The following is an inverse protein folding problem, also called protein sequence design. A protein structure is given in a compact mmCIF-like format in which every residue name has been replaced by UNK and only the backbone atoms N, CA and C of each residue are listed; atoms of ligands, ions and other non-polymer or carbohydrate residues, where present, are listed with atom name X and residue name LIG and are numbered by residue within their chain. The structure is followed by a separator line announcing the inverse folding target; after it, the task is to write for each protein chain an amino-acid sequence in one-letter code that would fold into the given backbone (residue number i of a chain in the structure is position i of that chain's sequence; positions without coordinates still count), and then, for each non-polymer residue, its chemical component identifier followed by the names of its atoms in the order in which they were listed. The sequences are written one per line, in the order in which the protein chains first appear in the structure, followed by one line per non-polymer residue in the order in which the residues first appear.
data_IF_565574717084
#
_entry.id   IF_565574717084
#
_cell.length_a   1.000
_cell.length_b   1.000
_cell.length_c   1.000
_cell.angle_alpha   90.00
_cell.angle_beta   90.00
_cell.angle_gamma   90.00
#
_symmetry.space_group_name_H-M   'P 1'
#
loop_
_entity.id
_entity.type
_entity.pdbx_description
1 polymer ?
#
# COMPACT_ATOMS: atom_id res chain seq x y z
N UNK A 1 -14.23 5.85 -2.89
CA UNK A 1 -13.67 4.52 -3.51
C UNK A 1 -13.45 3.80 -1.70
N UNK A 2 -14.06 2.94 -1.48
CA UNK A 2 -13.74 1.85 -0.64
C UNK A 2 -12.70 1.02 -0.05
N UNK A 3 -12.05 0.59 0.38
CA UNK A 3 -10.92 0.00 0.92
C UNK A 3 -11.29 -1.00 1.08
N UNK A 4 -11.36 -2.34 0.76
CA UNK A 4 -11.18 -3.84 1.47
C UNK A 4 -10.03 -4.48 2.18
N UNK A 5 -9.88 -4.66 3.18
CA UNK A 5 -9.00 -5.46 3.74
C UNK A 5 -9.07 -6.91 3.72
N UNK A 6 -8.25 -7.96 3.98
CA UNK A 6 -7.93 -9.16 3.82
C UNK A 6 -8.76 -10.03 3.75
N UNK A 7 -9.03 -9.66 2.04
CA UNK A 7 -9.67 -10.83 1.31
C UNK A 7 -8.31 -12.10 0.83
N UNK A 8 -9.05 -13.01 1.12
CA UNK A 8 -8.07 -14.59 1.47
C UNK A 8 -8.67 -15.05 -0.30
N UNK A 9 -7.53 -15.78 -0.90
CA UNK A 9 -7.71 -16.30 -2.06
C UNK A 9 -6.69 -17.47 -2.14
N UNK A 10 -7.09 -18.92 -2.29
CA UNK A 10 -6.31 -19.67 -2.73
C UNK A 10 -4.86 -19.43 -3.96
N UNK A 11 -3.81 -20.12 -3.63
CA UNK A 11 -3.02 -19.19 -4.38
C UNK A 11 -2.76 -19.19 -6.05
N UNK A 12 -3.79 -20.34 -6.52
CA UNK A 12 -4.25 -20.63 -7.51
C UNK A 12 -5.48 -20.17 -7.92
N UNK A 13 -5.42 -18.80 -8.74
CA UNK A 13 -6.97 -18.11 -8.45
C UNK A 13 -6.92 -17.65 -9.44
N UNK A 14 -7.69 -16.94 -10.08
CA UNK A 14 -8.16 -16.20 -11.58
C UNK A 14 -8.72 -14.59 -11.34
N UNK A 15 -8.11 -14.13 -11.57
CA UNK A 15 -8.72 -12.50 -11.55
C UNK A 15 -10.28 -12.37 -11.18
N UNK A 16 -11.01 -13.40 -11.97
CA UNK A 16 -12.74 -13.67 -11.99
C UNK A 16 -12.71 -14.20 -10.36
N UNK A 17 -12.38 -15.04 -9.96
CA UNK A 17 -12.38 -14.87 -8.06
C UNK A 17 -11.94 -13.82 -7.26
N UNK A 18 -10.89 -13.02 -7.78
CA UNK A 18 -11.19 -12.05 -6.92
C UNK A 18 -12.18 -11.06 -7.27
N UNK A 19 -12.81 -11.28 -8.16
CA UNK A 19 -13.48 -10.17 -8.65
C UNK A 19 -14.89 -10.99 -7.68
N UNK A 20 -15.47 -11.99 -7.97
CA UNK A 20 -16.65 -12.79 -6.94
C UNK A 20 -16.32 -12.43 -5.93
N UNK A 21 -14.78 -12.51 -5.14
CA UNK A 21 -14.93 -12.67 -3.74
C UNK A 21 -14.89 -10.86 -2.88
N UNK A 22 -14.79 -9.82 -4.17
CA UNK A 22 -15.07 -8.61 -3.61
C UNK A 22 -16.63 -8.46 -3.49
N UNK A 23 -17.07 -8.55 -4.68
CA UNK A 23 -18.88 -8.78 -4.67
C UNK A 23 -19.66 -9.28 -3.56
N UNK A 24 -19.03 -10.77 -3.21
CA UNK A 24 -19.56 -11.59 -1.76
C UNK A 24 -19.26 -10.73 -1.03
N UNK A 25 -17.82 -10.04 -0.42
CA UNK A 25 -17.61 -9.73 0.64
C UNK A 25 -18.07 -7.88 1.06
N UNK A 26 -18.83 -7.43 -0.30
CA UNK A 26 -19.32 -5.82 -0.09
C UNK A 26 -20.86 -6.53 -0.37
N UNK A 27 -21.55 -7.37 -0.24
CA UNK A 27 -22.64 -8.02 -0.35
C UNK A 27 -23.66 -7.25 -1.56
N UNK A 28 -22.67 -6.69 -2.80
CA UNK A 28 -23.32 -6.86 -3.53
C UNK A 28 -24.34 -7.59 -4.51
N UNK A 29 -25.38 -6.99 -4.50
CA UNK A 29 -26.80 -7.75 -5.30
C UNK A 29 -27.47 -7.53 -7.12
N UNK A 30 -25.94 -6.71 -7.62
CA UNK A 30 -25.50 -6.81 -8.45
C UNK A 30 -24.01 -6.60 -9.14
N UNK A 31 -23.45 -7.63 -9.93
CA UNK A 31 -22.39 -7.51 -10.41
C UNK A 31 -22.18 -6.11 -11.17
N UNK A 32 -22.67 -5.34 -11.53
CA UNK A 32 -22.94 -3.86 -12.19
C UNK A 32 -22.55 -2.72 -11.63
N UNK A 33 -22.89 -3.42 -10.01
CA UNK A 33 -22.54 -1.99 -9.23
C UNK A 33 -20.98 -1.75 -8.99
N UNK A 34 -20.21 -2.69 -8.82
CA UNK A 34 -18.68 -3.05 -8.83
C UNK A 34 -18.38 -2.39 -10.69
N UNK A 35 -17.85 -0.87 -10.66
CA UNK A 35 -16.91 -0.21 -11.84
C UNK A 35 -15.84 -0.60 -11.97
N UNK A 36 -15.03 -0.41 -10.94
CA UNK A 36 -13.45 -1.26 -10.92
C UNK A 36 -13.37 -1.12 -9.62
N UNK A 37 -12.09 -2.08 -9.65
CA UNK A 37 -10.98 -2.25 -8.46
C UNK A 37 -9.54 -2.22 -8.57
N UNK A 38 -8.60 -1.86 -7.65
CA UNK A 38 -7.25 -1.55 -7.82
C UNK A 38 -6.63 -2.37 -6.64
N UNK A 39 -6.07 -3.24 -6.92
CA UNK A 39 -5.16 -4.28 -5.88
C UNK A 39 -3.88 -2.73 -5.47
N UNK A 40 -3.64 -2.72 -3.70
CA UNK A 40 -3.59 -1.55 -3.25
C UNK A 40 -2.35 -2.67 -2.15
N UNK A 41 -2.23 -4.00 -2.23
CA UNK A 41 -1.44 -4.56 -1.40
C UNK A 41 -2.00 -6.43 -1.70
N UNK A 42 -0.84 -7.32 -2.22
CA UNK A 42 -0.85 -8.55 -1.90
C UNK A 42 0.18 -8.82 -0.97
N UNK A 43 -0.34 -9.98 -0.50
CA UNK A 43 1.14 -10.75 0.66
C UNK A 43 0.34 -12.05 0.70
N UNK A 44 1.14 -12.74 1.35
CA UNK A 44 1.23 -14.60 1.31
C UNK A 44 0.75 -14.49 2.61
N UNK A 45 -0.38 -14.94 3.31
CA UNK A 45 -0.41 -15.64 4.31
C UNK A 45 -0.19 -17.62 4.52
N UNK A 46 0.80 -17.72 5.18
CA UNK A 46 1.73 -18.82 5.28
C UNK A 46 1.32 -19.39 6.70
N UNK A 47 0.97 -18.61 7.62
CA UNK A 47 1.14 -19.38 9.00
C UNK A 47 0.63 -20.44 9.25
N UNK A 48 -0.37 -21.26 8.31
CA UNK A 48 -0.84 -22.69 8.02
C UNK A 48 -0.31 -23.50 6.93
N UNK A 49 1.19 -24.29 7.55
CA UNK A 49 1.84 -24.62 6.59
C UNK A 49 1.20 -25.78 5.21
N UNK A 50 -0.29 -26.02 6.04
CA UNK A 50 -0.96 -26.69 4.44
C UNK A 50 -2.00 -25.76 3.79
N UNK A 51 -2.19 -24.56 4.12
CA UNK A 51 -3.35 -24.02 3.77
C UNK A 51 -2.60 -22.40 3.40
N UNK A 52 -1.31 -22.47 2.28
CA UNK A 52 -1.40 -21.20 1.59
C UNK A 52 -2.02 -20.10 0.83
N UNK A 53 -1.80 -19.12 0.96
CA UNK A 53 -3.46 -17.74 0.78
C UNK A 53 -2.55 -16.98 0.36
N UNK A 54 -3.35 -16.16 -0.37
CA UNK A 54 -2.73 -14.81 -1.16
C UNK A 54 -4.09 -14.13 -0.36
N UNK A 55 -3.43 -12.93 0.18
CA UNK A 55 -4.31 -11.87 1.20
C UNK A 55 -4.12 -10.37 0.34
N UNK A 56 -5.19 -9.78 0.04
CA UNK A 56 -5.31 -8.82 -0.90
C UNK A 56 -6.37 -7.46 0.07
N UNK A 57 -5.37 -6.06 -0.22
CA UNK A 57 -5.90 -5.20 0.16
C UNK A 57 -6.46 -4.19 -1.01
N UNK A 58 -8.07 -4.29 -1.66
CA UNK A 58 -8.30 -3.67 -2.65
C UNK A 58 -9.34 -2.22 -2.77
N UNK A 59 -8.72 -1.30 -3.40
CA UNK A 59 -9.42 -0.18 -3.59
C UNK A 59 -10.69 -0.22 -4.55
N UNK A 60 -11.77 0.04 -4.41
CA UNK A 60 -13.39 -0.47 -5.07
C UNK A 60 -13.75 0.78 -5.49
N UNK A 61 -14.12 1.08 -6.50
CA UNK A 61 -15.42 1.88 -7.03
C UNK A 61 -16.36 1.40 -7.36
N UNK A 62 -17.59 2.10 -7.09
CA UNK A 62 -18.56 1.61 -6.60
C UNK A 62 -19.87 2.69 -6.51
N UNK A 63 -21.22 2.29 -7.81
CA UNK A 63 -22.31 3.09 -8.08
C UNK A 63 -22.89 3.48 -6.93
N UNK A 64 -23.21 2.93 -5.46
CA UNK A 64 -23.75 3.57 -4.51
C UNK A 64 -22.54 2.96 -2.91
N UNK A 65 -21.69 4.00 -2.94
CA UNK A 65 -20.26 3.51 -2.04
C UNK A 65 -20.71 3.79 -1.00
N UNK A 66 -21.75 5.07 -0.69
CA UNK A 66 -22.26 5.33 0.70
C UNK A 66 -23.12 4.59 1.75
N UNK A 67 -24.16 4.14 1.04
CA UNK A 67 -25.10 2.96 1.30
C UNK A 67 -24.42 1.71 1.50
N UNK A 68 -23.17 1.34 1.05
CA UNK A 68 -22.65 0.39 1.12
C UNK A 68 -21.62 0.34 2.28
N UNK A 69 -20.98 1.36 3.08
CA UNK A 69 -20.25 1.77 4.17
C UNK A 69 -21.03 1.77 5.18
N UNK A 70 -22.35 2.23 5.07
CA UNK A 70 -23.63 2.43 5.92
C UNK A 70 -24.19 1.29 6.39
N UNK A 71 -23.79 0.52 5.46
CA UNK A 71 -24.52 -1.11 5.59
C UNK A 71 -23.47 -1.96 5.93
N UNK A 72 -21.75 -1.96 6.02
CA UNK A 72 -21.45 -2.62 6.76
C UNK A 72 -20.78 -2.57 7.36
N UNK A 73 -20.95 -2.99 8.74
CA UNK A 73 -20.12 -3.12 9.62
C UNK A 73 -18.70 -4.05 9.72
N UNK A 74 -18.69 -4.40 8.48
CA UNK A 74 -16.97 -4.70 8.80
C UNK A 74 -15.87 -4.02 8.69
N UNK A 75 -15.25 -4.28 10.42
CA UNK A 75 -13.82 -3.34 10.06
C UNK A 75 -12.87 -3.69 8.97
N UNK A 76 -12.96 -4.54 8.21
CA UNK A 76 -11.87 -4.75 7.02
C UNK A 76 -12.70 -3.47 5.98
N UNK A 77 -13.57 -3.02 6.12
CA UNK A 77 -14.24 -2.43 4.83
C UNK A 77 -14.66 -0.73 5.52
N UNK A 78 -13.42 0.34 4.57
CA UNK A 78 -13.60 1.22 5.00
C UNK A 78 -13.29 2.65 4.09
N UNK A 79 -13.54 3.62 4.07
CA UNK A 79 -13.36 4.81 2.98
C UNK A 79 -11.89 4.64 2.91
N UNK A 80 -11.87 4.46 1.71
CA UNK A 80 -10.36 4.61 0.56
C UNK A 80 -9.86 5.87 1.20
N UNK A 81 -8.35 5.79 1.62
CA UNK A 81 -7.56 7.53 1.87
C UNK A 81 -6.07 7.07 1.22
N UNK A 82 -6.17 8.42 0.02
CA UNK A 82 -5.43 8.24 -0.66
C UNK A 82 -3.85 8.87 0.50
N UNK A 83 -2.55 7.97 1.48
CA UNK A 83 -1.58 8.56 1.84
C UNK A 83 -0.73 8.99 1.30
N UNK A 84 -0.12 10.23 0.37
CA UNK A 84 0.41 10.70 0.14
C UNK A 84 1.48 11.53 1.46
N UNK A 85 2.92 10.73 1.10
CA UNK A 85 4.18 11.09 1.92
C UNK A 85 4.12 13.33 1.32
N UNK A 86 4.45 13.47 2.67
CA UNK A 86 4.58 15.12 2.51
C UNK A 86 6.26 15.40 3.16
N UNK A 87 7.00 15.26 2.51
CA UNK A 87 8.15 15.86 3.24
C UNK A 87 8.36 17.09 3.69
N UNK A 88 9.09 17.21 5.50
CA UNK A 88 8.68 17.95 6.49
C UNK A 88 8.99 19.42 5.58
N UNK A 89 8.88 20.39 5.99
CA UNK A 89 8.74 21.83 5.74
C UNK A 89 10.41 21.82 6.46
N UNK A 90 10.58 22.37 5.38
CA UNK A 90 12.79 23.14 5.53
C UNK A 90 12.50 24.13 7.15
N UNK A 91 13.21 23.63 7.99
CA UNK A 91 13.64 24.77 8.79
C UNK A 91 13.76 25.87 8.19
N UNK A 92 14.00 27.10 9.25
CA UNK A 92 14.50 28.63 9.12
C UNK A 92 15.88 28.65 8.98
N UNK A 93 16.73 27.53 9.73
CA UNK A 93 18.46 27.79 9.75
C UNK A 93 18.76 26.65 8.46
N UNK A 94 19.80 27.34 7.74
CA UNK A 94 20.65 26.83 6.79
C UNK A 94 21.82 25.68 7.62
N UNK A 95 21.99 24.62 6.96
CA UNK A 95 22.65 23.84 7.79
C UNK A 95 24.10 23.76 7.18
N UNK A 96 24.60 24.06 8.07
CA UNK A 96 26.18 24.59 8.08
C UNK A 96 27.08 23.39 7.16
N UNK A 97 26.55 22.39 6.86
CA UNK A 97 27.16 21.00 6.61
C UNK A 97 25.89 20.16 5.39
N UNK A 98 26.44 19.35 4.77
CA UNK A 98 25.61 18.59 4.07
C UNK A 98 25.23 17.22 5.14
N UNK A 99 23.84 16.47 4.69
CA UNK A 99 23.71 15.58 5.81
C UNK A 99 24.30 14.49 5.39
N UNK A 100 24.75 13.39 6.48
CA UNK A 100 25.18 12.42 6.41
C UNK A 100 24.69 10.92 6.36
N UNK A 101 24.30 10.26 6.14
CA UNK A 101 23.74 9.08 6.33
C UNK A 101 24.52 7.69 6.52
N UNK A 102 24.15 7.08 7.25
CA UNK A 102 24.97 6.10 7.58
C UNK A 102 24.40 4.68 7.24
N UNK A 103 24.91 4.35 6.22
CA UNK A 103 24.51 2.67 5.08
C UNK A 103 23.43 3.05 4.19
N UNK A 104 23.85 2.47 3.42
CA UNK A 104 22.95 2.64 1.68
C UNK A 104 22.00 1.20 2.04
N UNK A 105 21.05 0.82 2.29
CA UNK A 105 20.08 -0.01 3.07
C UNK A 105 19.31 0.88 2.38
N UNK A 106 18.10 -0.04 2.40
CA UNK A 106 16.59 0.19 1.64
C UNK A 106 16.44 2.17 2.32
N UNK A 107 16.67 2.03 3.25
CA UNK A 107 16.04 3.01 4.21
C UNK A 107 16.85 4.28 4.16
N UNK A 108 18.26 4.42 4.11
CA UNK A 108 18.95 4.66 4.08
C UNK A 108 19.35 5.82 2.42
N UNK A 109 19.08 5.00 1.60
CA UNK A 109 18.70 4.98 -0.07
C UNK A 109 17.74 6.15 -0.20
N UNK A 110 16.42 5.76 0.11
CA UNK A 110 15.16 6.30 0.16
C UNK A 110 15.53 7.75 0.79
N UNK A 111 16.23 7.53 2.04
CA UNK A 111 16.71 9.08 2.71
C UNK A 111 17.22 10.32 1.83
N UNK A 112 17.99 9.49 1.12
CA UNK A 112 18.98 10.34 0.43
C UNK A 112 18.55 10.75 -0.58
N UNK A 113 17.50 9.59 -1.45
CA UNK A 113 16.52 10.50 -2.34
C UNK A 113 15.94 11.41 -2.05
N UNK A 114 14.88 11.58 -1.06
CA UNK A 114 14.19 12.53 -0.82
C UNK A 114 14.89 13.65 -0.07
N UNK A 115 16.16 13.47 0.30
CA UNK A 115 17.13 14.83 0.75
C UNK A 115 17.05 15.16 -0.70
N UNK A 116 18.05 14.75 -1.55
CA UNK A 116 18.28 15.21 -2.52
C UNK A 116 17.46 16.25 -3.84
N UNK A 117 15.93 15.07 -3.47
CA UNK A 117 15.20 15.68 -4.45
C UNK A 117 14.49 17.03 -3.95
N UNK A 118 14.55 17.46 -1.99
CA UNK A 118 14.44 18.49 -2.08
C UNK A 118 15.68 19.81 -1.82
N UNK A 119 16.47 19.77 -2.62
CA UNK A 119 17.58 20.16 -2.60
C UNK A 119 18.95 19.94 -1.82
N UNK A 120 19.06 19.18 -0.97
CA UNK A 120 19.85 19.08 0.22
C UNK A 120 20.35 17.62 -0.09
N UNK A 121 22.40 17.82 -0.40
CA UNK A 121 23.42 16.93 -0.89
C UNK A 121 23.86 16.34 -0.51
N UNK A 122 23.28 15.19 0.19
CA UNK A 122 23.42 14.26 1.12
C UNK A 122 24.78 13.48 0.70
N UNK A 123 25.60 12.57 1.93
CA UNK A 123 26.69 12.06 1.89
C UNK A 123 26.27 10.60 2.76
N UNK A 124 26.04 9.82 1.57
CA UNK A 124 26.27 8.32 1.97
C UNK A 124 27.20 7.59 2.35
N UNK A 125 27.49 7.03 3.76
CA UNK A 125 28.58 6.64 4.09
C UNK A 125 28.41 4.92 4.36
N UNK A 126 28.73 3.84 3.72
CA UNK A 126 28.59 2.54 3.58
C UNK A 126 29.71 1.46 3.87
N UNK A 127 29.59 1.10 4.85
CA UNK A 127 31.11 0.10 5.25
C UNK A 127 30.83 -1.41 4.39
N UNK A 128 30.49 -1.53 3.70
CA UNK A 128 30.90 -2.38 2.53
C UNK A 128 31.42 -2.49 1.50
N UNK A 129 32.23 -3.67 0.65
CA UNK A 129 32.93 -3.10 -0.35
C UNK A 129 32.68 -3.07 -1.35
N UNK A 130 33.07 -1.97 -2.35
CA UNK A 130 32.53 -1.08 -3.41
C UNK A 130 32.30 -2.22 -4.83
N UNK A 131 31.91 -2.21 -4.73
CA UNK A 131 31.14 -3.04 -6.47
C UNK A 131 31.89 -2.67 -7.03
N UNK A 132 32.86 -3.11 -7.90
CA UNK A 132 34.11 -3.07 -9.23
C UNK A 132 32.76 -3.53 -10.25
#
# INVERSE_FOLDING_TARGET
MIRVNQLKLPIEHSEEMLRRQIIKTLHLKNEKDLIRYQIRKQSIDARRKNELSFVYTVDVELKQESMILHKNKNSNISKAKDIHYHFPDAGEKQLSHRPVIVGSGPAGMFCAYELAKHGYCPIILECGRANS
#
